data_IF_304112527823
#
_entry.id   IF_304112527823
#
_cell.length_a   1.000
_cell.length_b   1.000
_cell.length_c   1.000
_cell.angle_alpha   90.00
_cell.angle_beta   90.00
_cell.angle_gamma   90.00
#
_symmetry.space_group_name_H-M   'P 1'
#
loop_
_entity.id
_entity.type
_entity.pdbx_description
1 polymer ?
#
# COMPACT_ATOMS: atom_id res chain seq x y z
N UNK A 1 -107.37 74.98 -40.62
CA UNK A 1 -106.07 74.71 -40.69
C UNK A 1 -106.37 74.91 -38.91
N UNK A 2 -105.77 73.91 -37.77
CA UNK A 2 -105.52 73.77 -36.38
C UNK A 2 -104.55 75.13 -35.96
N UNK A 3 -104.75 75.97 -35.86
CA UNK A 3 -103.87 77.05 -34.67
C UNK A 3 -103.40 76.73 -33.13
N UNK A 4 -102.19 76.93 -33.13
CA UNK A 4 -102.13 77.03 -31.60
C UNK A 4 -103.30 77.58 -30.02
N UNK A 5 -104.20 78.17 -30.99
CA UNK A 5 -105.33 78.65 -30.23
C UNK A 5 -106.91 77.23 -30.45
N UNK A 6 -106.87 76.69 -31.33
CA UNK A 6 -107.86 75.78 -31.36
C UNK A 6 -108.50 74.63 -30.27
N UNK A 7 -109.27 74.47 -29.82
CA UNK A 7 -109.46 73.88 -28.49
C UNK A 7 -109.16 72.47 -29.07
N UNK A 8 -108.15 71.34 -29.20
CA UNK A 8 -107.86 69.82 -29.81
C UNK A 8 -108.68 69.09 -28.54
N UNK A 9 -109.93 68.84 -29.09
CA UNK A 9 -110.73 67.69 -28.05
C UNK A 9 -109.54 66.42 -28.21
N UNK A 10 -109.79 65.90 -26.65
CA UNK A 10 -109.03 64.58 -26.65
C UNK A 10 -107.64 64.67 -26.25
N UNK A 11 -107.22 65.93 -26.34
CA UNK A 11 -105.41 66.47 -26.09
C UNK A 11 -105.04 66.58 -24.42
N UNK A 12 -104.56 66.15 -23.56
CA UNK A 12 -104.56 66.99 -22.21
C UNK A 12 -103.32 67.55 -22.38
N UNK A 13 -103.61 69.11 -22.34
CA UNK A 13 -102.79 69.96 -22.21
C UNK A 13 -101.54 70.31 -21.45
N UNK A 14 -102.18 70.27 -19.80
CA UNK A 14 -101.03 70.12 -19.08
C UNK A 14 -99.88 68.90 -18.81
N UNK A 15 -100.29 68.14 -19.62
CA UNK A 15 -99.39 66.41 -19.47
C UNK A 15 -98.19 66.75 -20.23
N UNK A 16 -99.09 67.15 -21.55
CA UNK A 16 -97.81 67.50 -22.82
C UNK A 16 -97.32 68.76 -22.65
N UNK A 17 -97.55 69.58 -21.82
CA UNK A 17 -96.80 71.16 -21.33
C UNK A 17 -95.25 70.38 -20.57
N UNK A 18 -96.33 69.52 -19.62
CA UNK A 18 -95.63 69.05 -18.15
C UNK A 18 -94.46 68.23 -18.80
N UNK A 19 -94.39 67.77 -19.98
CA UNK A 19 -93.73 66.21 -21.01
C UNK A 19 -92.75 67.54 -21.66
N UNK A 20 -92.31 68.89 -22.07
CA UNK A 20 -91.73 69.70 -22.43
C UNK A 20 -91.58 70.29 -21.76
N UNK A 21 -91.78 70.73 -20.93
CA UNK A 21 -90.62 71.04 -19.83
C UNK A 21 -89.96 69.83 -19.20
N UNK A 22 -90.22 68.68 -18.97
CA UNK A 22 -89.79 68.05 -18.23
C UNK A 22 -88.30 67.20 -19.64
N UNK A 23 -88.48 67.46 -20.78
CA UNK A 23 -87.50 66.98 -22.09
C UNK A 23 -86.45 68.06 -22.12
N UNK A 24 -86.79 69.29 -21.56
CA UNK A 24 -85.64 70.87 -21.23
C UNK A 24 -84.23 69.92 -20.86
N UNK A 25 -82.57 69.63 -21.25
CA UNK A 25 -81.80 69.88 -20.44
C UNK A 25 -81.91 70.99 -19.33
N UNK A 26 -81.16 70.47 -18.04
CA UNK A 26 -80.93 71.22 -16.92
C UNK A 26 -80.29 72.74 -17.53
N UNK A 27 -78.96 72.85 -18.32
CA UNK A 27 -78.41 74.20 -18.56
C UNK A 27 -79.79 74.83 -19.16
N UNK A 28 -80.60 74.59 -20.17
CA UNK A 28 -81.43 75.41 -21.14
C UNK A 28 -82.56 75.56 -20.05
N UNK A 29 -83.11 74.83 -19.45
CA UNK A 29 -84.24 75.29 -18.23
C UNK A 29 -83.67 76.25 -17.15
N UNK A 30 -82.66 75.88 -17.19
CA UNK A 30 -81.59 77.06 -16.15
C UNK A 30 -81.66 78.44 -17.01
N UNK A 31 -81.27 78.48 -18.01
CA UNK A 31 -80.96 79.54 -19.20
C UNK A 31 -82.44 80.21 -18.87
N UNK A 32 -83.76 79.74 -19.58
CA UNK A 32 -84.81 79.46 -19.60
C UNK A 32 -85.17 80.39 -18.48
N UNK A 33 -85.17 80.05 -17.22
CA UNK A 33 -86.16 80.27 -16.03
C UNK A 33 -84.94 81.80 -15.95
N UNK A 34 -83.45 81.30 -15.97
CA UNK A 34 -82.95 83.14 -15.60
C UNK A 34 -83.30 84.45 -15.99
N UNK A 35 -83.65 84.02 -17.66
CA UNK A 35 -84.25 84.86 -18.50
C UNK A 35 -85.22 85.51 -18.24
N UNK A 36 -86.21 84.53 -17.64
CA UNK A 36 -87.56 85.05 -17.05
C UNK A 36 -87.66 85.85 -15.88
N UNK A 37 -87.56 87.36 -15.25
CA UNK A 37 -87.53 87.43 -14.23
C UNK A 37 -88.19 87.55 -13.44
N UNK A 38 -90.11 86.73 -14.41
CA UNK A 38 -90.85 87.16 -12.90
C UNK A 38 -90.79 85.30 -12.50
N UNK A 39 -90.27 84.23 -13.19
CA UNK A 39 -90.22 83.04 -13.02
C UNK A 39 -89.08 83.20 -12.07
N UNK A 40 -87.93 83.74 -12.67
CA UNK A 40 -86.67 83.85 -11.36
C UNK A 40 -86.75 84.07 -9.81
N UNK A 41 -88.12 84.86 -9.88
CA UNK A 41 -88.62 85.45 -8.60
C UNK A 41 -89.07 84.01 -8.26
N UNK A 42 -89.78 83.72 -8.51
CA UNK A 42 -90.88 82.72 -8.09
C UNK A 42 -89.95 81.22 -7.55
N UNK A 43 -89.21 80.84 -8.47
CA UNK A 43 -87.88 79.91 -7.94
C UNK A 43 -87.48 80.67 -7.49
N UNK A 44 -86.99 81.32 -7.05
CA UNK A 44 -85.94 81.80 -5.52
C UNK A 44 -86.67 82.33 -4.42
N UNK A 45 -87.72 82.40 -4.77
CA UNK A 45 -88.82 82.86 -3.09
C UNK A 45 -88.44 82.06 -2.38
N UNK A 46 -87.67 82.43 -0.84
CA UNK A 46 -87.06 81.32 0.16
C UNK A 46 -85.84 81.56 -0.13
N UNK A 47 -84.92 82.05 -0.41
CA UNK A 47 -83.64 81.39 -0.89
C UNK A 47 -83.34 80.29 -1.14
N UNK A 48 -83.93 79.87 -2.27
CA UNK A 48 -83.68 78.60 -3.11
C UNK A 48 -82.51 79.10 -4.15
N UNK A 49 -81.58 77.92 -4.12
CA UNK A 49 -80.50 78.03 -5.36
C UNK A 49 -81.18 77.25 -6.51
N UNK A 50 -81.22 77.55 -7.55
CA UNK A 50 -81.33 77.13 -9.02
C UNK A 50 -80.13 75.66 -8.72
N UNK A 51 -80.54 75.29 -8.28
CA UNK A 51 -79.80 73.33 -8.51
C UNK A 51 -80.45 72.09 -8.95
N UNK A 52 -79.59 71.41 -9.85
CA UNK A 52 -80.04 70.48 -11.03
C UNK A 52 -81.10 69.27 -9.58
N UNK A 53 -80.75 69.05 -8.27
CA UNK A 53 -81.10 68.31 -7.54
C UNK A 53 -83.02 68.56 -6.59
N UNK A 54 -83.03 70.12 -7.30
CA UNK A 54 -84.87 70.62 -7.34
C UNK A 54 -85.17 70.80 -8.23
N UNK A 55 -84.98 70.49 -9.43
CA UNK A 55 -85.52 70.56 -10.70
C UNK A 55 -87.07 69.92 -10.56
N UNK A 56 -87.40 69.10 -10.27
CA UNK A 56 -89.12 68.91 -9.98
C UNK A 56 -89.67 70.38 -9.51
N UNK A 57 -89.08 70.78 -8.31
CA UNK A 57 -89.82 72.02 -7.86
C UNK A 57 -89.96 72.87 -8.74
N UNK A 58 -88.69 73.32 -9.65
CA UNK A 58 -88.79 74.66 -10.39
C UNK A 58 -89.98 74.04 -11.81
N UNK A 59 -89.92 72.83 -11.83
CA UNK A 59 -90.76 72.39 -13.26
C UNK A 59 -92.79 72.65 -12.44
N UNK A 60 -92.74 72.16 -11.48
CA UNK A 60 -93.95 72.30 -10.98
C UNK A 60 -94.44 74.18 -10.58
N UNK A 61 -93.07 74.89 -10.72
CA UNK A 61 -93.45 76.12 -10.85
C UNK A 61 -93.91 76.47 -12.17
N UNK A 62 -93.24 76.19 -13.00
CA UNK A 62 -93.56 76.88 -14.76
C UNK A 62 -94.71 76.07 -14.95
N UNK A 63 -95.10 75.28 -14.43
CA UNK A 63 -96.45 74.33 -14.96
C UNK A 63 -97.47 75.06 -14.32
N UNK A 64 -97.24 75.23 -13.01
CA UNK A 64 -98.47 75.71 -12.93
C UNK A 64 -99.13 77.66 -13.03
N UNK A 65 -97.38 78.66 -13.60
CA UNK A 65 -97.26 79.43 -14.06
C UNK A 65 -98.47 79.43 -15.19
N UNK A 66 -97.92 77.89 -16.11
CA UNK A 66 -98.95 77.73 -17.47
C UNK A 66 -100.19 77.69 -17.10
N UNK A 67 -100.15 76.73 -16.04
CA UNK A 67 -102.24 76.63 -16.03
C UNK A 67 -102.90 77.99 -15.54
N UNK A 68 -102.37 78.56 -15.02
CA UNK A 68 -102.59 79.53 -14.04
C UNK A 68 -103.22 80.79 -15.75
N UNK A 69 -102.13 80.68 -16.53
CA UNK A 69 -102.10 81.37 -17.77
C UNK A 69 -103.59 80.65 -18.71
N UNK A 70 -104.01 79.49 -18.39
CA UNK A 70 -104.71 78.56 -19.20
C UNK A 70 -103.77 78.36 -20.62
N UNK A 71 -102.35 77.95 -20.50
CA UNK A 71 -101.72 77.84 -21.06
C UNK A 71 -101.54 78.89 -22.39
N UNK A 72 -102.02 79.92 -22.55
CA UNK A 72 -101.73 80.95 -23.18
C UNK A 72 -100.30 81.27 -23.75
N UNK A 73 -100.39 81.22 -25.25
CA UNK A 73 -99.49 81.35 -25.90
C UNK A 73 -98.12 82.24 -25.98
N UNK A 74 -98.16 83.50 -25.07
CA UNK A 74 -97.29 83.95 -24.57
C UNK A 74 -96.28 83.86 -23.45
N UNK A 75 -97.11 82.52 -22.57
CA UNK A 75 -96.23 81.45 -21.64
C UNK A 75 -95.72 80.05 -22.29
N UNK A 76 -96.54 79.68 -23.33
CA UNK A 76 -96.23 78.23 -23.94
C UNK A 76 -94.98 79.04 -25.03
N UNK A 77 -94.80 79.78 -25.71
CA UNK A 77 -94.21 79.81 -26.85
C UNK A 77 -92.18 79.88 -26.26
N UNK A 78 -92.65 81.06 -25.21
CA UNK A 78 -90.94 80.91 -24.24
C UNK A 78 -90.53 79.80 -23.99
N UNK A 79 -91.46 78.47 -23.92
CA UNK A 79 -90.77 77.21 -23.00
C UNK A 79 -90.47 76.40 -24.18
N UNK A 80 -91.54 76.63 -25.55
CA UNK A 80 -91.67 75.33 -26.71
C UNK A 80 -90.00 76.52 -27.62
N UNK A 81 -89.99 77.33 -27.36
CA UNK A 81 -88.58 77.90 -28.03
C UNK A 81 -87.48 77.99 -27.54
N UNK A 82 -87.18 77.21 -26.52
CA UNK A 82 -86.40 76.58 -25.49
C UNK A 82 -85.87 75.35 -25.87
N UNK A 83 -87.54 74.45 -25.60
CA UNK A 83 -87.66 73.12 -26.11
C UNK A 83 -87.19 72.63 -27.81
N UNK A 84 -87.30 73.44 -28.39
CA UNK A 84 -87.38 73.01 -29.99
C UNK A 84 -86.21 72.82 -30.44
N UNK A 85 -85.16 73.70 -30.07
CA UNK A 85 -83.67 73.09 -30.24
C UNK A 85 -83.23 72.03 -29.97
N UNK A 86 -83.53 71.41 -28.90
CA UNK A 86 -83.16 70.78 -28.15
C UNK A 86 -83.18 69.06 -28.98
N UNK A 87 -84.04 69.07 -29.52
CA UNK A 87 -84.40 68.11 -30.06
C UNK A 87 -84.09 68.12 -31.80
N UNK A 88 -82.46 68.39 -31.48
CA UNK A 88 -81.79 68.76 -32.90
C UNK A 88 -82.04 67.45 -34.05
N UNK A 89 -82.68 66.32 -34.73
CA UNK A 89 -82.84 66.10 -35.56
C UNK A 89 -84.30 66.18 -35.87
N UNK A 90 -85.49 66.80 -35.33
CA UNK A 90 -86.40 67.10 -35.51
C UNK A 90 -86.54 68.55 -35.94
N UNK A 91 -85.56 69.37 -35.02
CA UNK A 91 -85.48 71.11 -35.54
C UNK A 91 -84.81 71.25 -36.83
N UNK A 92 -83.87 69.95 -36.92
CA UNK A 92 -83.05 70.57 -38.10
C UNK A 92 -83.87 69.87 -39.30
N UNK A 93 -84.28 68.64 -39.52
CA UNK A 93 -85.76 68.21 -40.46
C UNK A 93 -86.39 69.39 -40.53
N UNK A 94 -87.29 69.92 -39.88
CA UNK A 94 -88.16 71.07 -40.19
C UNK A 94 -88.22 72.42 -40.49
N UNK A 95 -87.10 72.67 -40.34
CA UNK A 95 -86.04 74.47 -39.94
C UNK A 95 -85.43 74.01 -41.74
N UNK A 96 -85.04 73.41 -41.95
CA UNK A 96 -84.28 72.94 -43.34
C UNK A 96 -85.02 73.27 -44.77
N UNK A 97 -86.55 72.03 -44.32
CA UNK A 97 -87.48 72.27 -45.30
C UNK A 97 -87.81 73.60 -44.97
N UNK A 98 -88.41 74.27 -43.95
CA UNK A 98 -88.73 75.74 -44.04
C UNK A 98 -88.27 76.55 -44.88
N UNK A 99 -86.91 76.84 -44.58
CA UNK A 99 -86.02 77.36 -45.46
C UNK A 99 -85.44 76.87 -46.79
N UNK A 100 -86.11 75.89 -47.17
CA UNK A 100 -85.62 75.33 -48.46
C UNK A 100 -86.61 76.41 -49.22
N UNK A 101 -86.02 76.29 -50.76
CA UNK A 101 -86.78 76.90 -52.16
C UNK A 101 -88.27 76.05 -52.43
N UNK A 102 -88.35 75.26 -52.22
CA UNK A 102 -89.33 74.18 -51.95
C UNK A 102 -90.45 74.94 -51.10
N UNK A 103 -90.13 75.07 -49.96
CA UNK A 103 -91.03 75.71 -49.03
C UNK A 103 -91.82 76.92 -49.45
N UNK A 104 -90.60 77.86 -49.80
CA UNK A 104 -91.08 79.37 -50.56
C UNK A 104 -92.01 79.58 -51.97
N UNK A 105 -92.12 78.44 -52.50
CA UNK A 105 -92.68 78.38 -53.73
C UNK A 105 -93.79 77.95 -53.51
N UNK A 106 -93.91 76.60 -52.52
CA UNK A 106 -95.34 76.19 -51.68
C UNK A 106 -96.17 77.43 -51.40
N UNK A 107 -95.20 78.30 -50.39
CA UNK A 107 -95.76 79.59 -49.41
C UNK A 107 -96.68 80.45 -49.96
N UNK A 108 -95.74 80.68 -51.68
CA UNK A 108 -96.13 81.67 -52.63
C UNK A 108 -97.85 80.92 -53.36
N UNK A 109 -97.39 80.00 -53.75
CA UNK A 109 -98.93 78.86 -54.57
C UNK A 109 -99.84 79.14 -53.39
N UNK A 110 -99.95 78.71 -52.57
CA UNK A 110 -100.84 78.45 -51.37
C UNK A 110 -101.44 80.08 -50.77
N UNK A 111 -100.68 81.30 -51.21
CA UNK A 111 -101.21 82.75 -50.56
C UNK A 111 -101.03 82.34 -49.51
N UNK A 112 -99.70 81.62 -48.33
CA UNK A 112 -99.67 82.28 -47.03
C UNK A 112 -99.17 83.17 -46.22
N UNK A 113 -99.35 83.98 -45.56
CA UNK A 113 -98.84 84.73 -44.84
C UNK A 113 -97.56 84.60 -44.24
N UNK A 114 -96.77 85.99 -43.68
CA UNK A 114 -95.17 85.52 -43.31
C UNK A 114 -95.20 84.63 -41.87
N UNK A 115 -96.08 84.60 -40.97
CA UNK A 115 -96.08 84.45 -40.04
C UNK A 115 -96.97 83.12 -39.78
N UNK A 116 -97.16 82.48 -41.00
CA UNK A 116 -97.83 81.20 -41.57
C UNK A 116 -97.05 80.06 -41.99
N UNK A 117 -96.73 79.22 -40.95
CA UNK A 117 -96.17 77.70 -40.86
C UNK A 117 -97.02 76.49 -41.15
N UNK A 118 -97.24 75.67 -42.37
CA UNK A 118 -97.96 74.79 -42.64
C UNK A 118 -96.72 73.36 -43.31
N UNK A 119 -96.80 72.55 -43.15
CA UNK A 119 -96.12 71.03 -43.28
C UNK A 119 -97.08 70.60 -44.33
N UNK A 120 -96.83 70.25 -45.96
CA UNK A 120 -97.43 69.59 -46.86
C UNK A 120 -97.75 68.01 -46.65
N UNK A 121 -98.85 67.28 -46.51
CA UNK A 121 -99.07 66.00 -46.32
C UNK A 121 -98.20 64.98 -46.76
N UNK A 122 -97.25 65.11 -47.74
CA UNK A 122 -95.87 64.38 -48.35
C UNK A 122 -94.79 64.19 -47.20
N UNK A 123 -94.60 65.65 -46.59
CA UNK A 123 -93.63 65.93 -45.98
C UNK A 123 -93.68 65.43 -44.59
N UNK A 124 -95.01 65.63 -43.88
CA UNK A 124 -95.45 64.98 -42.86
C UNK A 124 -95.08 63.45 -42.68
N UNK A 125 -95.41 62.75 -44.27
CA UNK A 125 -95.15 61.19 -43.85
C UNK A 125 -94.08 61.15 -43.71
N UNK A 126 -93.18 61.96 -44.45
CA UNK A 126 -91.77 61.73 -44.72
C UNK A 126 -90.80 61.92 -43.13
N UNK A 127 -91.23 63.10 -42.13
CA UNK A 127 -91.14 63.14 -40.90
C UNK A 127 -91.34 63.03 -39.96
N UNK A 128 -92.69 62.21 -39.82
CA UNK A 128 -93.42 61.80 -38.77
C UNK A 128 -92.99 60.02 -38.90
N UNK A 129 -92.38 59.90 -37.90
CA UNK A 129 -91.58 58.85 -36.71
C UNK A 129 -92.59 58.81 -36.03
N UNK A 130 -93.11 57.11 -35.92
CA UNK A 130 -93.79 56.82 -34.54
C UNK A 130 -93.07 56.48 -33.19
N UNK A 131 -91.45 56.63 -33.55
CA UNK A 131 -90.72 56.31 -32.22
C UNK A 131 -90.53 58.17 -31.65
N UNK A 132 -90.94 58.95 -32.49
CA UNK A 132 -91.39 60.57 -32.01
C UNK A 132 -92.18 61.10 -31.65
N UNK A 133 -93.59 60.08 -31.29
CA UNK A 133 -94.92 60.40 -31.38
C UNK A 133 -94.64 62.03 -29.99
N UNK A 134 -94.55 61.47 -29.50
CA UNK A 134 -94.70 62.60 -27.94
C UNK A 134 -93.94 63.77 -28.53
N UNK A 135 -93.24 63.79 -29.17
CA UNK A 135 -92.50 65.04 -29.79
C UNK A 135 -93.45 65.90 -31.09
N UNK A 136 -93.64 65.04 -31.61
CA UNK A 136 -95.02 65.04 -32.29
C UNK A 136 -96.63 65.89 -31.79
N UNK A 137 -96.65 65.63 -30.59
CA UNK A 137 -97.86 65.98 -30.06
C UNK A 137 -97.46 67.00 -29.11
N UNK A 138 -96.35 67.41 -28.71
CA UNK A 138 -95.54 68.75 -28.35
C UNK A 138 -95.97 69.85 -29.63
N UNK A 139 -95.64 69.47 -31.02
CA UNK A 139 -95.30 70.45 -31.83
C UNK A 139 -97.19 70.87 -32.13
N UNK A 140 -97.48 69.70 -32.27
CA UNK A 140 -99.14 70.12 -32.52
C UNK A 140 -99.97 71.02 -31.61
N UNK A 141 -99.63 71.05 -30.10
CA UNK A 141 -99.83 71.74 -29.08
C UNK A 141 -99.54 73.05 -28.63
N UNK A 142 -98.46 73.48 -29.44
CA UNK A 142 -97.50 74.83 -28.45
C UNK A 142 -96.53 75.07 -29.68
N UNK A 143 -96.48 74.59 -30.90
CA UNK A 143 -95.99 75.17 -31.95
C UNK A 143 -96.86 75.94 -32.92
N UNK A 144 -95.96 77.22 -33.78
CA UNK A 144 -96.44 78.35 -34.33
C UNK A 144 -96.87 77.24 -35.98
N UNK A 145 -96.47 75.98 -36.12
CA UNK A 145 -97.55 74.92 -36.78
C UNK A 145 -98.84 74.51 -37.15
N UNK A 146 -99.42 74.92 -38.28
CA UNK A 146 -100.92 74.94 -37.87
C UNK A 146 -101.19 73.12 -38.97
N UNK A 147 -101.55 72.27 -38.44
CA UNK A 147 -102.11 71.48 -39.17
C UNK A 147 -103.54 71.15 -39.52
N UNK A 148 -103.70 69.81 -40.44
CA UNK A 148 -104.59 69.66 -41.05
C UNK A 148 -105.44 68.58 -40.01
N UNK A 149 -107.03 68.35 -40.22
CA UNK A 149 -107.64 67.64 -38.98
C UNK A 149 -107.17 66.09 -39.55
N UNK A 150 -106.51 65.69 -40.30
CA UNK A 150 -106.09 64.70 -40.75
C UNK A 150 -104.29 64.50 -40.14
N UNK A 151 -103.94 65.54 -40.03
CA UNK A 151 -102.97 65.28 -39.62
C UNK A 151 -102.49 65.17 -38.28
N UNK A 152 -103.31 65.93 -37.08
CA UNK A 152 -103.64 65.92 -36.14
C UNK A 152 -103.95 64.62 -35.99
N UNK A 153 -105.12 64.10 -36.04
CA UNK A 153 -105.39 62.47 -36.20
C UNK A 153 -104.41 61.56 -36.58
N UNK A 154 -103.72 61.27 -37.29
CA UNK A 154 -102.43 60.62 -37.37
C UNK A 154 -101.72 60.71 -36.12
N UNK A 155 -101.14 61.91 -35.53
CA UNK A 155 -100.53 62.18 -34.27
C UNK A 155 -100.94 61.49 -33.08
N UNK A 156 -102.67 61.36 -32.90
CA UNK A 156 -103.63 61.24 -31.94
C UNK A 156 -103.57 59.68 -31.39
N UNK A 157 -103.30 58.70 -32.78
CA UNK A 157 -103.81 57.69 -32.84
C UNK A 157 -102.82 56.97 -32.08
N UNK A 158 -102.91 56.09 -30.64
CA UNK A 158 -101.74 55.38 -30.44
C UNK A 158 -101.68 54.28 -30.98
N UNK A 159 -102.75 53.45 -31.42
CA UNK A 159 -102.49 52.03 -31.97
C UNK A 159 -101.10 51.12 -32.91
N UNK A 160 -100.82 52.66 -34.21
CA UNK A 160 -100.14 51.93 -34.97
C UNK A 160 -98.89 51.76 -33.94
N UNK A 161 -98.37 52.33 -33.04
CA UNK A 161 -96.50 52.52 -32.58
C UNK A 161 -96.55 50.75 -31.28
N UNK A 162 -97.50 50.72 -30.18
CA UNK A 162 -98.07 49.22 -29.96
C UNK A 162 -98.12 48.45 -30.64
N UNK A 163 -97.91 48.11 -31.96
CA UNK A 163 -97.59 46.93 -32.41
C UNK A 163 -95.99 46.83 -33.23
N UNK A 164 -95.30 47.62 -33.21
CA UNK A 164 -94.30 47.43 -33.79
C UNK A 164 -93.41 47.04 -32.53
N UNK A 165 -93.48 47.80 -31.51
CA UNK A 165 -92.83 47.74 -30.52
C UNK A 165 -92.44 46.56 -29.64
N UNK A 166 -94.08 45.47 -29.83
CA UNK A 166 -93.94 44.09 -29.72
C UNK A 166 -93.36 43.31 -30.32
N UNK A 167 -92.84 43.60 -31.59
CA UNK A 167 -92.12 42.79 -32.72
C UNK A 167 -90.55 42.82 -32.10
N UNK A 168 -89.76 43.67 -32.02
CA UNK A 168 -88.94 44.39 -31.42
C UNK A 168 -88.71 43.62 -30.25
N UNK A 169 -90.00 43.33 -29.40
CA UNK A 169 -89.00 42.83 -27.88
C UNK A 169 -89.09 41.19 -27.95
N UNK A 170 -89.76 40.60 -29.11
CA UNK A 170 -89.30 39.10 -29.26
C UNK A 170 -88.27 39.08 -29.95
N UNK A 171 -87.78 39.66 -30.96
CA UNK A 171 -86.53 39.52 -31.39
C UNK A 171 -85.01 39.79 -30.09
N UNK A 172 -85.41 40.76 -29.28
CA UNK A 172 -84.50 40.87 -28.22
C UNK A 172 -84.46 39.25 -27.18
N UNK A 173 -85.69 39.01 -26.63
CA UNK A 173 -85.94 37.80 -26.22
C UNK A 173 -85.08 36.74 -26.46
N UNK A 174 -85.24 36.70 -28.23
CA UNK A 174 -84.41 35.28 -28.64
C UNK A 174 -82.95 35.22 -28.67
N UNK A 175 -82.72 36.45 -28.81
CA UNK A 175 -81.40 36.83 -28.66
C UNK A 175 -80.94 36.60 -27.32
N UNK A 176 -81.38 37.18 -26.50
CA UNK A 176 -81.29 36.86 -24.99
C UNK A 176 -81.08 35.56 -24.67
N UNK A 177 -82.00 34.28 -25.57
CA UNK A 177 -82.19 32.84 -24.75
C UNK A 177 -80.49 32.22 -25.23
N UNK A 178 -80.24 33.13 -26.51
CA UNK A 178 -79.00 32.27 -27.68
C UNK A 178 -77.81 32.83 -27.02
N UNK A 179 -77.47 33.81 -26.18
CA UNK A 179 -76.21 34.07 -25.34
C UNK A 179 -76.77 33.70 -24.23
N UNK A 180 -77.70 33.45 -23.50
CA UNK A 180 -77.80 32.40 -21.50
C UNK A 180 -77.14 31.21 -22.61
N UNK A 181 -77.87 30.49 -23.21
CA UNK A 181 -77.04 29.09 -24.37
C UNK A 181 -75.32 29.16 -24.47
N UNK A 182 -75.10 29.89 -25.12
CA UNK A 182 -73.55 30.04 -25.07
C UNK A 182 -73.05 30.69 -23.96
N UNK A 183 -73.64 30.99 -22.91
CA UNK A 183 -72.69 31.28 -21.83
C UNK A 183 -72.89 30.30 -20.45
N UNK A 184 -73.85 29.23 -21.06
CA UNK A 184 -73.68 27.98 -19.87
C UNK A 184 -72.64 27.14 -20.78
N UNK A 185 -72.39 27.07 -22.19
CA UNK A 185 -71.69 26.58 -22.78
C UNK A 185 -70.01 26.89 -22.46
N UNK A 186 -69.87 28.18 -22.37
CA UNK A 186 -68.57 28.39 -21.79
C UNK A 186 -68.04 28.38 -20.53
N UNK A 187 -69.49 28.48 -19.82
CA UNK A 187 -68.96 28.37 -18.11
C UNK A 187 -68.54 26.66 -17.93
N UNK A 188 -69.87 25.74 -18.57
CA UNK A 188 -69.12 24.66 -18.65
C UNK A 188 -68.03 24.14 -18.83
N UNK A 189 -67.18 24.90 -19.81
CA UNK A 189 -65.66 24.71 -20.66
C UNK A 189 -64.67 24.90 -19.74
N UNK A 190 -65.17 26.27 -19.00
CA UNK A 190 -64.08 27.26 -17.93
C UNK A 190 -64.02 25.78 -16.70
N UNK A 191 -65.08 25.65 -16.53
CA UNK A 191 -64.77 24.39 -14.92
C UNK A 191 -64.31 22.98 -15.33
N UNK A 192 -64.29 22.48 -16.52
CA UNK A 192 -63.99 21.71 -17.13
C UNK A 192 -62.66 22.09 -17.19
N UNK A 193 -62.06 22.90 -17.81
CA UNK A 193 -60.36 23.51 -17.84
C UNK A 193 -59.90 23.78 -16.71
N UNK A 194 -60.66 24.31 -15.34
CA UNK A 194 -60.16 24.31 -14.13
C UNK A 194 -59.62 22.92 -13.56
N UNK A 195 -60.91 22.26 -13.77
CA UNK A 195 -60.20 21.05 -13.28
C UNK A 195 -59.32 19.70 -14.03
N UNK A 196 -58.83 20.27 -15.36
CA UNK A 196 -57.65 20.09 -15.86
C UNK A 196 -56.17 20.50 -15.39
N UNK A 197 -56.48 22.04 -15.16
CA UNK A 197 -55.48 22.87 -14.64
C UNK A 197 -55.21 22.28 -12.96
N UNK A 198 -55.84 22.02 -12.07
CA UNK A 198 -55.65 21.46 -10.75
C UNK A 198 -55.18 19.88 -10.71
N UNK A 199 -55.20 19.03 -11.65
CA UNK A 199 -55.13 17.73 -11.94
C UNK A 199 -53.18 18.12 -12.48
N UNK A 200 -52.96 18.62 -13.23
CA UNK A 200 -51.87 18.67 -13.90
C UNK A 200 -50.74 19.64 -12.98
N UNK A 201 -51.63 20.50 -11.93
CA UNK A 201 -51.15 21.42 -10.70
C UNK A 201 -50.36 20.31 -9.91
N UNK A 202 -51.37 18.81 -9.55
CA UNK A 202 -50.99 17.90 -8.59
C UNK A 202 -50.10 17.11 -9.43
N UNK A 203 -49.81 16.73 -10.68
CA UNK A 203 -48.89 15.87 -10.80
C UNK A 203 -47.40 16.70 -11.05
N UNK A 204 -47.76 17.47 -11.66
CA UNK A 204 -46.57 18.45 -11.30
C UNK A 204 -45.64 18.72 -10.00
N UNK A 205 -46.52 18.90 -8.75
CA UNK A 205 -45.97 18.97 -7.65
C UNK A 205 -45.80 17.04 -7.40
N UNK A 206 -46.22 16.34 -7.61
CA UNK A 206 -45.81 14.62 -7.09
C UNK A 206 -44.52 14.91 -8.04
N UNK A 207 -43.88 15.10 -9.47
CA UNK A 207 -43.04 14.78 -10.05
C UNK A 207 -41.91 15.64 -9.86
N UNK A 208 -42.38 17.09 -8.99
CA UNK A 208 -41.45 18.10 -8.13
C UNK A 208 -40.21 17.26 -6.98
N UNK A 209 -41.42 16.38 -6.47
CA UNK A 209 -41.20 15.63 -4.96
C UNK A 209 -40.10 14.77 -5.08
N UNK A 210 -40.73 13.60 -6.40
CA UNK A 210 -40.15 12.77 -6.94
C UNK A 210 -38.18 13.30 -7.76
N UNK A 211 -38.41 14.20 -8.49
CA UNK A 211 -37.28 14.91 -8.80
C UNK A 211 -36.19 15.02 -7.22
N UNK A 212 -36.86 15.45 -6.35
CA UNK A 212 -35.70 16.02 -4.99
C UNK A 212 -35.62 14.69 -4.59
N UNK A 213 -36.07 13.78 -4.53
CA UNK A 213 -35.76 12.34 -3.69
C UNK A 213 -34.61 11.74 -4.46
N UNK A 214 -34.76 11.77 -6.12
CA UNK A 214 -34.47 11.44 -7.19
C UNK A 214 -32.81 11.69 -6.94
N UNK A 215 -32.76 13.31 -6.79
CA UNK A 215 -31.48 14.43 -6.45
C UNK A 215 -30.59 13.24 -4.88
N UNK A 216 -31.68 13.37 -3.84
CA UNK A 216 -31.23 13.23 -2.78
C UNK A 216 -29.91 11.60 -2.81
N UNK A 217 -30.91 10.59 -3.42
CA UNK A 217 -30.42 9.38 -3.63
C UNK A 217 -29.12 9.49 -4.85
N UNK A 218 -29.19 10.54 -5.38
CA UNK A 218 -27.64 10.54 -6.44
C UNK A 218 -26.75 10.79 -5.44
N UNK A 219 -26.82 11.59 -4.78
CA UNK A 219 -26.19 12.92 -3.41
C UNK A 219 -25.34 11.46 -2.71
N UNK A 220 -26.37 10.68 -2.09
CA UNK A 220 -26.27 9.60 -0.84
C UNK A 220 -25.56 8.19 -1.66
N UNK A 221 -25.51 8.01 -3.03
CA UNK A 221 -24.85 6.90 -4.07
C UNK A 221 -23.58 7.89 -4.43
N UNK A 222 -23.68 8.87 -4.73
CA UNK A 222 -22.14 9.62 -4.89
C UNK A 222 -21.49 9.23 -3.62
N UNK A 223 -21.74 9.77 -2.54
CA UNK A 223 -20.42 9.77 -1.48
C UNK A 223 -20.41 8.20 -0.89
N UNK A 224 -21.66 7.51 -1.19
CA UNK A 224 -21.01 5.39 -1.16
C UNK A 224 -19.70 5.20 -1.78
N UNK A 225 -20.37 6.24 -3.15
CA UNK A 225 -18.94 5.63 -3.83
C UNK A 225 -17.88 6.80 -3.66
N UNK A 226 -17.94 7.49 -3.15
CA UNK A 226 -16.48 8.08 -2.49
C UNK A 226 -15.86 7.81 -1.44
N UNK A 227 -16.54 7.03 -0.78
CA UNK A 227 -15.92 6.13 0.42
C UNK A 227 -15.55 5.04 0.23
N UNK A 228 -16.23 3.96 -0.89
CA UNK A 228 -15.94 3.25 -1.06
C UNK A 228 -14.31 3.26 -2.13
N UNK A 229 -14.46 4.27 -2.87
CA UNK A 229 -13.17 4.51 -3.46
C UNK A 229 -11.85 5.08 -2.65
N UNK A 230 -12.63 5.65 -1.31
CA UNK A 230 -11.11 6.08 -0.14
C UNK A 230 -10.85 4.83 0.73
N UNK A 231 -11.94 3.45 0.71
CA UNK A 231 -11.46 2.49 1.43
C UNK A 231 -10.74 1.35 0.64
N UNK A 232 -11.01 1.58 -0.52
CA UNK A 232 -10.15 1.14 -2.18
C UNK A 232 -8.78 1.28 -1.87
N UNK A 233 -8.52 2.80 -2.02
CA UNK A 233 -6.83 3.06 -1.75
C UNK A 233 -6.34 2.92 -0.62
N UNK A 234 -6.95 3.10 0.50
CA UNK A 234 -6.58 2.57 1.75
C UNK A 234 -6.04 0.69 1.93
N UNK A 235 -6.96 0.54 1.25
CA UNK A 235 -6.59 -1.35 1.54
C UNK A 235 -5.57 -1.45 0.24
N UNK A 236 -5.21 -0.98 -1.21
CA UNK A 236 -4.28 -0.63 -1.78
C UNK A 236 -2.73 -0.36 -1.15
N UNK A 237 -2.66 0.63 -0.75
CA UNK A 237 -1.98 1.35 0.20
C UNK A 237 -1.40 -0.01 1.40
N UNK A 238 -2.28 -0.33 2.13
CA UNK A 238 -1.82 -1.07 3.13
C UNK A 238 -1.10 -2.76 2.02
N UNK A 239 -1.95 -3.21 1.13
CA UNK A 239 -0.93 -3.97 0.42
C UNK A 239 0.09 -3.83 -0.02
N UNK A 240 0.64 -2.55 -0.40
CA UNK A 240 1.71 -2.34 -1.06
C UNK A 240 2.54 -2.27 0.29
N UNK A 241 2.48 -1.65 1.68
CA UNK A 241 3.15 -2.16 2.74
C UNK A 241 3.45 -2.79 3.12
N UNK A 242 2.32 -4.45 3.01
CA UNK A 242 2.48 -5.24 3.81
C UNK A 242 3.40 -5.94 2.57
N UNK A 243 3.47 -5.94 1.35
CA UNK A 243 4.61 -6.67 0.05
C UNK A 243 5.75 -5.99 0.32
N UNK A 244 6.02 -4.37 0.55
CA UNK A 244 7.37 -4.04 1.01
C UNK A 244 7.98 -4.48 2.19
N UNK A 245 7.06 -4.37 3.14
CA UNK A 245 7.33 -5.70 4.04
C UNK A 245 8.47 -7.06 4.19
N UNK A 246 7.19 -7.85 3.28
CA UNK A 246 7.37 -9.02 2.55
C UNK A 246 8.68 -9.00 1.88
N UNK A 247 9.66 -7.94 1.06
CA UNK A 247 10.44 -8.15 0.02
C UNK A 247 11.24 -8.03 1.20
N UNK A 248 11.23 -6.71 2.23
CA UNK A 248 12.59 -6.87 2.97
C UNK A 248 12.86 -7.51 3.87
N UNK A 249 12.01 -8.55 4.35
CA UNK A 249 11.72 -9.58 5.14
C UNK A 249 12.64 -11.13 4.25
N UNK A 250 12.19 -11.09 2.61
CA UNK A 250 13.27 -11.94 1.96
C UNK A 250 14.41 -11.47 1.99
N UNK A 251 14.80 -10.38 1.67
CA UNK A 251 16.01 -9.84 1.39
C UNK A 251 16.84 -10.52 2.75
N UNK A 252 16.25 -9.66 3.65
CA UNK A 252 17.18 -10.33 4.94
C UNK A 252 17.30 -11.49 5.37
N UNK A 253 16.37 -12.57 4.41
CA UNK A 253 16.70 -14.02 4.97
C UNK A 253 17.14 -14.33 3.80
N UNK A 254 17.82 -14.00 2.48
CA UNK A 254 18.20 -14.15 1.33
C UNK A 254 19.69 -13.97 1.98
N UNK A 255 20.42 -12.50 2.55
CA UNK A 255 21.17 -12.21 3.33
C UNK A 255 21.73 -13.45 4.29
N UNK A 256 20.95 -13.33 5.23
CA UNK A 256 21.16 -14.68 6.47
C UNK A 256 21.94 -15.76 5.62
N UNK A 257 20.86 -16.47 4.84
CA UNK A 257 21.33 -17.38 4.36
C UNK A 257 22.65 -17.60 3.77
N UNK A 258 22.69 -16.24 2.90
CA UNK A 258 24.18 -15.93 1.94
C UNK A 258 25.38 -15.74 3.08
N UNK A 259 24.95 -15.66 3.75
CA UNK A 259 25.95 -15.05 5.30
C UNK A 259 26.54 -16.80 5.80
N UNK A 260 25.25 -17.12 5.77
CA UNK A 260 25.86 -19.08 6.25
C UNK A 260 26.23 -19.80 5.00
N UNK A 261 25.79 -19.82 4.36
CA UNK A 261 26.64 -20.51 2.87
C UNK A 261 27.83 -20.13 3.21
N UNK A 262 28.31 -18.69 3.13
CA UNK A 262 29.94 -18.30 3.03
C UNK A 262 30.54 -19.22 4.14
N UNK A 263 30.01 -19.12 5.41
CA UNK A 263 30.73 -19.66 6.70
C UNK A 263 31.08 -20.62 6.83
N UNK A 264 29.99 -22.02 6.27
CA UNK A 264 29.99 -22.97 5.44
C UNK A 264 30.79 -23.69 4.84
N UNK A 265 31.30 -22.35 3.94
CA UNK A 265 32.00 -22.64 2.70
C UNK A 265 33.77 -22.90 3.17
N UNK A 266 33.80 -21.80 4.03
CA UNK A 266 34.87 -21.21 4.54
C UNK A 266 35.25 -22.61 5.92
N UNK A 267 34.50 -23.39 6.38
CA UNK A 267 34.55 -24.19 6.80
C UNK A 267 34.92 -25.66 6.26
N UNK A 268 34.06 -25.73 5.62
CA UNK A 268 34.67 -26.73 4.23
C UNK A 268 36.16 -26.82 3.55
N UNK A 269 36.77 -25.85 3.11
CA UNK A 269 37.78 -24.98 2.46
C UNK A 269 38.87 -25.42 3.89
N UNK A 270 38.77 -25.28 4.85
CA UNK A 270 39.41 -25.37 5.96
C UNK A 270 39.72 -26.87 6.28
N UNK A 271 38.64 -27.56 6.33
CA UNK A 271 38.72 -28.73 6.69
C UNK A 271 39.46 -30.15 5.64
N UNK A 272 39.19 -29.47 4.62
CA UNK A 272 39.67 -30.14 3.43
C UNK A 272 41.06 -29.62 2.95
N UNK A 273 41.47 -28.74 3.56
CA UNK A 273 43.19 -28.26 3.86
C UNK A 273 43.29 -28.99 5.20
N UNK A 274 43.04 -28.97 5.97
CA UNK A 274 43.63 -29.95 7.54
C UNK A 274 43.49 -31.63 7.05
N UNK A 275 42.41 -32.28 6.15
CA UNK A 275 42.17 -33.60 5.68
C UNK A 275 43.82 -33.76 4.53
N UNK A 276 43.74 -32.53 4.02
CA UNK A 276 45.05 -32.95 3.15
C UNK A 276 46.36 -32.74 3.77
N UNK A 277 46.26 -31.59 4.55
CA UNK A 277 47.64 -31.70 5.87
C UNK A 277 47.79 -33.40 6.41
N UNK A 278 46.78 -33.95 6.49
CA UNK A 278 46.63 -35.01 7.57
C UNK A 278 47.00 -36.12 6.55
N UNK A 279 46.39 -36.19 5.18
CA UNK A 279 47.11 -36.99 4.22
C UNK A 279 49.07 -36.99 3.95
N UNK A 280 49.20 -35.75 3.51
CA UNK A 280 50.46 -35.43 3.38
C UNK A 280 51.37 -35.97 4.80
N UNK A 281 51.23 -35.95 6.15
CA UNK A 281 51.55 -36.29 7.25
C UNK A 281 51.70 -37.87 6.97
N UNK A 282 50.98 -38.48 6.87
CA UNK A 282 50.35 -39.91 7.29
C UNK A 282 50.94 -40.66 5.56
N UNK A 283 51.77 -39.82 4.94
CA UNK A 283 52.27 -40.58 3.72
C UNK A 283 53.37 -40.28 4.22
N UNK A 284 54.23 -39.00 4.28
CA UNK A 284 55.47 -38.61 4.83
C UNK A 284 55.89 -40.05 6.05
N UNK A 285 54.85 -40.10 7.14
CA UNK A 285 55.00 -40.98 8.02
C UNK A 285 55.58 -42.42 7.49
N UNK A 286 54.57 -42.94 6.69
CA UNK A 286 54.46 -43.93 5.83
C UNK A 286 55.80 -44.42 4.85
N UNK A 287 56.58 -43.65 4.49
CA UNK A 287 57.48 -43.42 4.08
C UNK A 287 58.48 -43.56 4.82
N UNK A 288 59.08 -42.76 6.40
CA UNK A 288 59.57 -42.92 7.10
C UNK A 288 60.12 -44.54 8.17
N UNK A 289 58.60 -45.28 7.95
CA UNK A 289 58.55 -46.48 8.71
C UNK A 289 58.97 -47.43 7.94
N UNK A 290 58.77 -47.43 6.58
CA UNK A 290 59.83 -48.11 5.26
C UNK A 290 61.21 -48.17 5.63
N UNK A 291 61.37 -46.82 5.57
CA UNK A 291 63.08 -46.36 5.85
C UNK A 291 63.51 -47.26 6.78
N UNK A 292 62.85 -46.98 8.26
CA UNK A 292 63.12 -47.46 8.90
C UNK A 292 63.24 -49.11 9.59
N UNK A 293 62.40 -49.93 9.04
CA UNK A 293 62.30 -51.14 8.61
C UNK A 293 63.16 -51.90 7.84
N UNK A 294 63.74 -51.00 6.65
CA UNK A 294 64.60 -51.67 5.70
C UNK A 294 65.97 -51.42 6.60
N UNK A 295 66.45 -50.34 7.11
CA UNK A 295 67.55 -49.73 8.22
C UNK A 295 67.58 -50.64 8.87
N UNK A 296 67.01 -51.64 9.84
CA UNK A 296 66.64 -52.32 10.78
C UNK A 296 66.82 -53.87 10.39
N UNK A 297 66.59 -54.02 9.20
CA UNK A 297 67.15 -55.23 8.38
C UNK A 297 68.10 -55.21 7.44
N UNK A 298 69.13 -53.87 7.51
CA UNK A 298 70.43 -54.07 7.20
C UNK A 298 70.97 -54.13 8.35
N UNK A 299 70.65 -53.61 9.53
CA UNK A 299 71.46 -53.49 10.73
C UNK A 299 71.49 -54.96 11.56
N UNK A 300 69.87 -55.67 11.17
CA UNK A 300 70.29 -57.30 11.50
C UNK A 300 71.08 -58.06 11.35
N UNK A 301 71.06 -57.99 9.63
CA UNK A 301 72.39 -58.42 8.63
C UNK A 301 73.53 -57.68 8.95
N UNK A 302 74.06 -57.13 9.15
CA UNK A 302 75.28 -56.66 10.15
C UNK A 302 75.73 -57.17 10.96
N UNK A 303 74.92 -57.39 11.85
CA UNK A 303 74.66 -57.87 13.35
C UNK A 303 75.36 -59.44 13.09
N UNK A 304 74.16 -60.16 12.60
CA UNK A 304 74.28 -61.59 11.73
C UNK A 304 76.01 -62.16 11.52
N UNK A 305 76.57 -60.85 10.60
CA UNK A 305 78.12 -61.26 10.06
C UNK A 305 79.25 -60.99 10.98
N UNK A 306 78.81 -60.23 11.61
CA UNK A 306 79.63 -59.62 13.11
C UNK A 306 79.84 -61.11 14.46
N UNK A 307 78.62 -61.68 13.97
CA UNK A 307 78.45 -62.53 15.07
C UNK A 307 79.11 -64.37 14.43
N UNK A 308 79.23 -64.33 12.80
CA UNK A 308 79.91 -65.39 12.38
C UNK A 308 81.75 -64.98 12.66
N UNK A 309 82.25 -63.62 12.18
CA UNK A 309 83.27 -63.17 12.03
C UNK A 309 83.71 -63.65 13.13
N UNK A 310 83.34 -63.53 14.26
CA UNK A 310 83.79 -64.00 16.10
C UNK A 310 83.66 -65.67 16.29
N UNK A 311 83.01 -66.13 15.33
CA UNK A 311 82.91 -67.87 15.75
C UNK A 311 84.00 -67.89 15.03
N UNK A 312 84.29 -67.68 14.08
CA UNK A 312 85.50 -67.97 13.36
C UNK A 312 86.84 -67.40 14.11
N UNK A 313 86.99 -66.75 15.01
CA UNK A 313 87.88 -65.98 15.62
C UNK A 313 88.68 -66.74 16.55
N UNK A 314 87.01 -67.32 17.45
CA UNK A 314 87.11 -68.35 18.69
C UNK A 314 87.67 -69.16 18.40
N UNK A 315 87.71 -70.29 17.21
CA UNK A 315 88.08 -71.32 16.27
C UNK A 315 89.45 -71.39 16.81
N UNK A 316 89.57 -70.22 15.97
CA UNK A 316 91.20 -70.42 15.56
C UNK A 316 92.02 -70.02 16.61
N UNK A 317 91.11 -69.08 17.72
CA UNK A 317 91.94 -69.66 19.16
C UNK A 317 92.45 -70.95 20.00
N UNK A 318 91.02 -71.78 19.83
CA UNK A 318 91.47 -73.21 20.39
C UNK A 318 92.24 -73.73 19.50
N UNK A 319 92.20 -73.78 18.30
CA UNK A 319 93.64 -74.74 17.57
C UNK A 319 95.26 -74.15 18.28
N UNK A 320 95.19 -72.98 18.50
CA UNK A 320 96.63 -72.13 19.23
C UNK A 320 96.82 -72.50 20.31
N UNK A 321 96.01 -73.13 21.31
CA UNK A 321 96.10 -73.65 22.70
C UNK A 321 96.39 -74.84 22.30
N UNK A 322 96.10 -75.94 22.17
CA UNK A 322 96.50 -77.63 22.18
C UNK A 322 97.97 -77.83 21.42
N UNK A 323 98.69 -77.36 21.14
CA UNK A 323 100.46 -77.13 20.55
C UNK A 323 100.95 -77.56 21.64
N UNK A 324 100.76 -76.93 23.13
CA UNK A 324 101.49 -76.51 24.24
C UNK A 324 102.00 -78.24 24.77
N UNK A 325 100.87 -78.71 24.83
CA UNK A 325 100.37 -79.83 25.57
C UNK A 325 101.08 -81.29 24.72
N UNK A 326 101.04 -81.00 23.97
CA UNK A 326 102.11 -82.43 23.07
C UNK A 326 103.38 -81.83 23.19
N UNK A 327 104.26 -80.82 23.82
CA UNK A 327 105.53 -80.71 24.24
C UNK A 327 105.95 -81.46 25.51
N UNK A 328 104.81 -81.14 26.14
CA UNK A 328 105.51 -81.27 27.53
C UNK A 328 105.04 -83.53 27.69
N UNK A 329 104.47 -83.79 27.20
CA UNK A 329 104.45 -85.76 27.07
C UNK A 329 105.75 -86.21 26.78
N UNK A 330 106.86 -85.51 26.19
CA UNK A 330 108.12 -86.43 25.44
C UNK A 330 108.83 -86.31 26.31
N UNK A 331 109.04 -86.06 27.53
CA UNK A 331 110.37 -85.54 28.57
C UNK A 331 110.00 -86.76 29.69
N UNK A 332 111.39 -87.79 29.91
CA UNK A 332 111.77 -88.56 30.72
C UNK A 332 112.24 -88.18 32.29
N UNK A 333 111.66 -88.08 33.03
CA UNK A 333 111.39 -87.16 34.39
C UNK A 333 111.92 -87.97 35.32
N UNK A 334 112.37 -89.56 35.53
CA UNK A 334 113.11 -89.93 36.12
C UNK A 334 114.33 -89.87 36.04
N UNK A 335 114.86 -90.00 35.12
CA UNK A 335 116.04 -89.52 34.11
C UNK A 335 116.74 -88.30 34.72
N UNK A 336 116.03 -87.54 34.70
CA UNK A 336 116.29 -86.12 34.99
C UNK A 336 116.59 -85.88 36.60
N UNK A 337 115.66 -86.05 37.19
CA UNK A 337 116.03 -86.43 38.66
C UNK A 337 117.12 -87.27 39.74
N UNK A 338 117.73 -88.17 38.50
CA UNK A 338 119.58 -88.84 38.63
C UNK A 338 120.33 -87.97 38.65
N UNK A 339 120.18 -86.79 37.82
CA UNK A 339 121.57 -86.42 37.11
C UNK A 339 121.77 -84.91 38.02
N UNK A 340 120.77 -84.45 38.89
CA UNK A 340 120.95 -83.23 39.73
C UNK A 340 121.98 -83.37 40.87
N UNK A 341 123.47 -83.18 40.85
CA UNK A 341 124.18 -82.64 41.88
C UNK A 341 123.59 -81.64 42.62
N UNK A 342 122.60 -81.74 43.23
CA UNK A 342 121.74 -80.80 44.44
C UNK A 342 122.22 -80.75 46.10
N UNK A 343 123.03 -79.56 46.46
CA UNK A 343 122.14 -79.71 47.91
C UNK A 343 121.22 -80.59 48.60
N UNK A 344 121.38 -81.04 49.79
CA UNK A 344 120.47 -81.82 50.26
C UNK A 344 119.18 -81.76 50.87
N UNK A 345 119.11 -80.40 50.82
CA UNK A 345 117.65 -80.02 51.06
C UNK A 345 117.12 -79.33 49.89
N UNK A 346 118.07 -78.77 48.88
CA UNK A 346 117.11 -78.97 47.77
C UNK A 346 116.71 -80.22 47.21
N UNK A 347 117.43 -81.44 47.32
CA UNK A 347 117.19 -82.63 47.20
C UNK A 347 116.37 -83.31 47.74
N UNK A 348 115.93 -82.86 49.13
CA UNK A 348 115.12 -83.16 49.55
C UNK A 348 113.54 -82.82 49.20
N UNK A 349 113.38 -81.67 49.05
CA UNK A 349 112.57 -80.78 48.00
C UNK A 349 112.03 -81.50 46.76
N UNK A 350 113.01 -81.65 45.73
CA UNK A 350 112.65 -82.32 44.48
C UNK A 350 112.34 -83.72 44.89
N UNK A 351 113.50 -84.74 45.85
CA UNK A 351 112.37 -85.99 46.18
C UNK A 351 111.01 -85.91 46.61
N UNK A 352 111.10 -84.95 47.24
CA UNK A 352 108.94 -84.50 47.95
C UNK A 352 108.19 -84.74 46.65
N UNK A 353 108.83 -83.96 45.45
CA UNK A 353 108.11 -83.96 44.05
C UNK A 353 108.25 -85.27 43.63
N UNK A 354 109.70 -85.46 43.09
CA UNK A 354 109.97 -87.00 42.61
C UNK A 354 109.18 -88.46 42.90
N UNK A 355 109.08 -88.32 44.69
CA UNK A 355 108.62 -89.44 44.75
C UNK A 355 106.59 -89.09 44.83
N UNK A 356 106.31 -88.37 44.39
CA UNK A 356 105.16 -88.05 43.81
C UNK A 356 104.34 -88.45 42.38
N UNK A 357 105.70 -88.77 41.71
CA UNK A 357 105.30 -89.18 40.16
C UNK A 357 104.87 -91.00 40.31
N UNK A 358 103.77 -91.17 40.99
CA UNK A 358 103.02 -92.30 40.53
C UNK A 358 102.91 -92.62 39.37
N UNK A 359 103.67 -93.81 39.03
CA UNK A 359 103.43 -94.31 37.89
C UNK A 359 101.85 -95.46 38.38
N UNK A 360 100.76 -95.35 37.26
CA UNK A 360 99.54 -95.60 37.39
C UNK A 360 99.78 -96.84 36.36
N UNK A 361 99.43 -98.12 36.45
CA UNK A 361 99.52 -99.73 35.54
C UNK A 361 99.62 -99.25 34.41
N UNK A 362 99.03 -98.24 33.84
CA UNK A 362 98.75 -97.97 32.31
C UNK A 362 100.66 -97.36 31.78
N UNK A 363 101.51 -97.12 32.66
CA UNK A 363 102.51 -96.39 32.33
C UNK A 363 102.45 -95.13 31.43
N UNK A 364 101.45 -94.58 32.25
CA UNK A 364 100.89 -93.31 31.53
C UNK A 364 101.56 -92.08 32.80
N UNK A 365 101.92 -90.76 32.58
CA UNK A 365 103.05 -90.07 33.69
C UNK A 365 101.90 -89.05 33.83
N UNK A 366 100.95 -89.08 35.15
CA UNK A 366 100.26 -88.34 35.46
C UNK A 366 101.16 -87.25 36.52
N UNK A 367 101.88 -86.15 36.12
CA UNK A 367 102.48 -85.22 36.94
C UNK A 367 101.35 -84.46 37.38
N UNK A 368 101.00 -84.58 38.83
CA UNK A 368 99.92 -83.73 39.93
C UNK A 368 100.91 -82.73 40.57
N UNK A 369 100.97 -81.41 39.97
CA UNK A 369 102.08 -80.42 40.46
C UNK A 369 102.41 -80.34 38.96
N UNK A 370 102.09 -79.68 38.45
CA UNK A 370 103.22 -79.58 37.11
C UNK A 370 105.05 -78.54 37.63
N UNK A 371 105.43 -78.39 36.47
CA UNK A 371 107.06 -78.06 36.38
C UNK A 371 106.35 -76.28 36.46
N UNK A 372 104.94 -76.19 35.69
CA UNK A 372 105.08 -74.63 35.55
C UNK A 372 104.54 -73.91 37.32
N UNK A 373 103.93 -75.24 37.90
CA UNK A 373 103.75 -74.73 39.62
C UNK A 373 104.77 -74.78 40.48
N UNK A 374 105.46 -75.55 39.83
CA UNK A 374 106.86 -75.22 40.65
C UNK A 374 107.67 -74.30 40.68
N UNK A 375 107.65 -73.86 39.25
CA UNK A 375 108.19 -72.53 38.73
C UNK A 375 107.58 -71.25 39.22
N UNK A 376 106.48 -71.49 39.30
CA UNK A 376 105.62 -70.24 39.62
C UNK A 376 105.82 -70.40 41.09
N UNK A 377 105.82 -71.31 42.37
CA UNK A 377 106.26 -71.46 43.21
C UNK A 377 107.62 -70.85 44.51
N UNK A 378 108.64 -71.25 42.95
CA UNK A 378 110.06 -70.80 43.15
C UNK A 378 110.33 -69.54 42.61
N UNK A 379 109.17 -68.88 42.05
CA UNK A 379 109.31 -67.53 41.50
C UNK A 379 107.87 -66.56 42.44
N UNK A 380 107.48 -66.85 42.96
CA UNK A 380 106.27 -66.17 43.76
C UNK A 380 106.93 -65.23 44.91
N UNK A 381 107.90 -65.87 45.55
CA UNK A 381 108.44 -65.15 47.03
C UNK A 381 109.10 -64.01 46.16
N UNK A 382 110.01 -63.84 45.01
CA UNK A 382 110.37 -62.97 44.04
C UNK A 382 109.50 -61.61 44.28
N UNK A 383 108.02 -61.61 44.09
CA UNK A 383 107.81 -60.53 43.69
C UNK A 383 106.91 -59.72 44.96
N UNK A 384 106.71 -60.62 45.88
CA UNK A 384 106.70 -60.34 47.27
C UNK A 384 107.86 -59.41 47.70
N UNK A 385 108.64 -59.92 47.42
CA UNK A 385 110.10 -59.20 48.38
C UNK A 385 110.39 -58.36 47.76
N UNK A 386 110.10 -57.60 46.72
CA UNK A 386 110.22 -56.68 45.81
C UNK A 386 109.22 -55.72 46.12
N UNK A 387 108.18 -55.96 46.18
CA UNK A 387 107.23 -55.22 46.64
C UNK A 387 107.10 -55.12 48.07
N UNK A 388 107.54 -56.01 49.06
CA UNK A 388 108.19 -55.07 50.66
C UNK A 388 108.87 -54.39 50.39
N UNK A 389 110.25 -54.38 49.84
CA UNK A 389 111.67 -53.52 49.60
C UNK A 389 110.72 -52.18 48.72
N UNK A 390 109.96 -52.54 47.93
CA UNK A 390 109.50 -50.92 47.58
C UNK A 390 108.81 -50.19 48.21
N UNK A 391 108.06 -50.95 49.16
CA UNK A 391 107.06 -50.32 50.00
C UNK A 391 107.73 -50.19 51.55
N UNK A 392 109.48 -50.43 51.63
CA UNK A 392 109.75 -50.96 53.04
C UNK A 392 109.33 -49.20 54.35
N UNK A 393 109.41 -48.02 53.15
CA UNK A 393 108.93 -46.77 53.95
C UNK A 393 107.48 -47.05 54.61
N UNK A 394 106.69 -47.65 53.93
CA UNK A 394 105.30 -47.74 54.44
C UNK A 394 104.56 -48.74 55.23
N UNK A 395 105.68 -50.04 55.37
CA UNK A 395 105.37 -51.24 55.91
C UNK A 395 106.30 -51.23 57.05
N UNK A 396 107.53 -50.57 57.13
CA UNK A 396 108.11 -50.24 58.34
C UNK A 396 107.44 -49.17 59.29
N UNK A 397 106.71 -48.49 59.00
CA UNK A 397 105.70 -47.51 59.90
C UNK A 397 104.43 -48.59 60.22
N UNK A 398 104.33 -49.51 59.67
CA UNK A 398 103.07 -49.93 59.63
C UNK A 398 103.45 -51.32 60.76
N UNK A 399 104.55 -51.85 60.56
CA UNK A 399 104.93 -52.46 61.22
C UNK A 399 105.18 -52.31 63.01
N UNK A 400 105.78 -50.97 63.35
CA UNK A 400 106.31 -50.48 64.41
C UNK A 400 107.23 -51.10 65.32
N UNK A 401 107.81 -52.31 64.56
CA UNK A 401 109.23 -52.83 64.82
C UNK A 401 110.04 -52.60 63.49
N UNK A 402 111.01 -51.74 63.37
CA UNK A 402 112.28 -51.59 62.43
C UNK A 402 112.99 -53.07 62.08
N UNK A 403 113.40 -53.19 63.27
CA UNK A 403 114.40 -54.33 63.97
C UNK A 403 113.93 -55.87 63.07
N UNK A 404 112.45 -55.87 63.51
CA UNK A 404 111.67 -57.29 63.59
C UNK A 404 111.71 -57.29 61.82
N UNK A 405 111.04 -56.18 61.00
CA UNK A 405 111.16 -55.81 59.90
C UNK A 405 112.34 -56.45 59.09
N UNK A 406 113.24 -56.17 59.47
CA UNK A 406 114.33 -56.16 57.68
C UNK A 406 114.85 -57.63 58.79
N UNK A 407 114.39 -58.20 59.44
CA UNK A 407 115.17 -59.36 60.00
C UNK A 407 114.11 -60.25 58.82
N UNK A 408 113.28 -60.01 58.93
CA UNK A 408 111.88 -60.58 58.05
C UNK A 408 112.20 -60.53 56.92
N UNK A 409 112.79 -59.59 56.57
CA UNK A 409 112.59 -59.32 54.71
C UNK A 409 114.46 -60.13 54.64
N UNK A 410 115.16 -60.02 55.66
CA UNK A 410 116.79 -60.61 55.20
C UNK A 410 116.38 -62.63 55.17
N UNK A 411 115.33 -62.93 56.40
CA UNK A 411 115.24 -64.56 55.66
C UNK A 411 114.23 -64.53 54.90
N UNK A 412 113.51 -63.66 54.29
CA UNK A 412 113.19 -63.75 52.85
C UNK A 412 113.97 -63.90 51.62
N UNK A 413 114.73 -63.04 51.93
CA UNK A 413 115.95 -62.90 51.03
C UNK A 413 116.62 -64.04 51.02
N UNK A 414 117.10 -64.71 52.15
CA UNK A 414 117.75 -66.32 51.65
C UNK A 414 117.16 -67.12 51.18
N UNK A 415 115.76 -67.08 51.32
CA UNK A 415 114.84 -68.27 50.96
C UNK A 415 114.64 -67.64 49.16
N UNK A 416 114.51 -66.73 48.78
CA UNK A 416 114.49 -66.34 47.46
C UNK A 416 115.66 -66.20 46.67
N UNK A 417 117.09 -65.89 48.15
CA UNK A 417 118.22 -66.68 46.82
C UNK A 417 118.39 -67.95 46.82
N UNK A 418 117.86 -69.14 47.81
CA UNK A 418 118.00 -70.64 47.41
C UNK A 418 116.85 -70.55 46.35
N UNK A 419 115.69 -70.78 46.15
CA UNK A 419 114.85 -70.43 45.06
C UNK A 419 115.16 -69.96 43.77
N UNK A 420 116.27 -69.29 43.74
CA UNK A 420 117.16 -68.15 42.42
C UNK A 420 117.93 -69.90 42.05
N UNK A 421 119.03 -69.98 42.74
CA UNK A 421 119.58 -71.26 43.17
C UNK A 421 119.04 -72.08 42.21
N UNK A 422 118.19 -72.85 42.89
CA UNK A 422 116.96 -73.90 42.31
C UNK A 422 116.69 -74.00 40.92
N UNK A 423 116.33 -72.65 40.91
CA UNK A 423 115.82 -72.21 39.35
C UNK A 423 116.54 -72.08 38.43
N UNK A 424 118.20 -71.70 38.54
CA UNK A 424 119.17 -71.76 37.78
C UNK A 424 119.61 -73.02 37.69
N UNK A 425 119.89 -74.04 38.52
CA UNK A 425 119.98 -75.32 38.81
C UNK A 425 119.12 -75.92 37.68
N UNK A 426 117.89 -75.71 37.47
CA UNK A 426 116.18 -76.11 36.68
C UNK A 426 116.63 -76.02 35.33
N UNK A 427 117.12 -74.46 35.04
CA UNK A 427 117.17 -74.10 33.70
C UNK A 427 118.52 -74.36 33.09
N UNK A 428 119.65 -74.62 33.84
CA UNK A 428 121.33 -75.51 33.67
C UNK A 428 120.68 -76.92 33.26
N UNK A 429 119.72 -77.76 33.84
CA UNK A 429 119.05 -79.06 33.92
C UNK A 429 118.54 -79.10 32.59
N UNK A 430 117.54 -77.97 31.97
CA UNK A 430 116.77 -78.06 30.82
C UNK A 430 117.58 -77.67 28.92
N UNK A 431 118.89 -76.69 30.06
CA UNK A 431 119.73 -76.47 28.68
C UNK A 431 120.51 -77.57 28.62
N UNK A 432 120.84 -78.37 29.73
CA UNK A 432 121.92 -79.57 29.41
C UNK A 432 121.00 -80.59 28.57
N UNK A 433 119.68 -80.79 28.84
CA UNK A 433 118.25 -82.18 28.32
C UNK A 433 118.39 -81.20 26.50
N UNK A 434 117.98 -80.11 26.53
CA UNK A 434 117.92 -79.54 25.14
C UNK A 434 118.76 -79.46 24.25
N UNK A 435 120.18 -79.13 24.75
CA UNK A 435 121.58 -79.86 23.88
C UNK A 435 121.63 -81.49 24.06
N UNK A 436 121.11 -82.43 25.36
CA UNK A 436 120.81 -83.67 24.88
C UNK A 436 120.04 -84.51 23.70
N UNK A 437 119.69 -84.26 23.64
CA UNK A 437 118.13 -84.25 23.08
C UNK A 437 117.58 -83.52 21.38
N UNK A 438 118.66 -82.61 21.02
CA UNK A 438 117.97 -82.12 19.72
C UNK A 438 119.31 -82.28 18.98
N UNK A 439 118.90 -83.27 18.21
CA UNK A 439 119.67 -83.87 17.07
C UNK A 439 118.89 -82.97 15.90
N UNK A 440 119.97 -82.11 15.07
CA UNK A 440 119.83 -81.32 14.32
C UNK A 440 118.91 -81.45 13.22
N UNK A 441 118.29 -82.85 12.63
CA UNK A 441 117.33 -83.11 11.78
C UNK A 441 115.85 -83.20 12.44
N UNK A 442 115.10 -83.01 13.59
CA UNK A 442 114.26 -82.97 14.24
C UNK A 442 113.99 -81.86 13.83
N UNK A 443 114.32 -80.60 13.02
CA UNK A 443 113.77 -79.25 13.07
C UNK A 443 113.76 -79.13 11.95
N UNK A 444 113.68 -80.22 11.02
CA UNK A 444 113.06 -80.46 9.31
C UNK A 444 111.83 -80.45 9.39
N UNK A 445 110.92 -79.34 8.36
CA UNK A 445 109.35 -79.00 8.18
C UNK A 445 108.74 -80.09 8.03
N UNK A 446 107.64 -80.47 8.13
CA UNK A 446 106.79 -82.06 7.98
C UNK A 446 105.65 -81.35 6.68
N UNK A 447 105.92 -82.25 5.46
CA UNK A 447 105.82 -82.04 3.93
C UNK A 447 103.98 -82.63 4.01
N UNK A 448 103.11 -81.56 3.77
CA UNK A 448 101.30 -81.78 4.44
C UNK A 448 101.06 -82.40 2.98
N UNK A 449 100.31 -83.08 3.02
CA UNK A 449 99.25 -83.78 2.20
C UNK A 449 98.33 -82.62 1.37
N UNK A 450 97.54 -82.93 0.21
CA UNK A 450 97.64 -81.32 -0.93
C UNK A 450 95.15 -81.41 -0.22
N UNK A 451 94.95 -80.10 -0.61
CA UNK A 451 93.89 -79.71 -0.74
C UNK A 451 92.47 -80.72 -1.74
N UNK A 452 91.62 -81.33 -0.87
CA UNK A 452 90.65 -81.78 -2.08
C UNK A 452 89.67 -80.94 -2.37
N UNK A 453 89.34 -81.21 -3.51
CA UNK A 453 88.52 -80.39 -4.50
C UNK A 453 87.06 -80.43 -4.21
N UNK A 454 86.30 -79.03 -3.90
CA UNK A 454 84.69 -78.75 -3.73
C UNK A 454 83.96 -80.02 -4.87
N UNK A 455 83.28 -80.19 -4.43
CA UNK A 455 81.99 -81.33 -4.69
C UNK A 455 81.07 -80.13 -5.28
N UNK A 456 80.20 -79.47 -6.51
CA UNK A 456 79.28 -79.08 -7.02
C UNK A 456 78.31 -79.84 -6.86
N UNK A 457 76.82 -79.45 -6.44
CA UNK A 457 75.42 -79.32 -6.78
C UNK A 457 74.63 -80.80 -5.82
N UNK A 458 73.50 -80.22 -5.95
CA UNK A 458 72.36 -80.04 -6.86
C UNK A 458 71.30 -79.18 -6.15
#
# INVERSE_FOLDING_TARGET
MLGNNEKIQGVNLSEVYSQMVRDLPWSVLLAYINANANLQKMCTIGGYRLDPNKRDRFEKIINREAEKSQFSEAVCNGVFAAWYPVHAELHDNLEDFFHSDEYKSYREEKGLGEDEYVLPDEKMDAFFKIEDLDLWRILLCFSPLKFTHEQAGKILDNQAGSAELVEKLKELEGKVEELNRKNEQLSAEAVRLRGKQTEDAAELQELKKQNRQLRQDMELLQRRLESAQAESRRSIQQALQANEKQQDFETQLREEASRAKARIQGDLDRITKELQSWQTRYEEQRFANRQLEENAQAAEKQRDQVIEERKEMEKKLSESQNAADLLLSRIDWPKVGSAMKANPTLRKNLNSLIKKLNYEEDRTLTIDGTLQEFWTRLSSGDASLIKKISKSSLEELAAGDIHGYWKAVLDEFAEVQLNLEARLALINMMQNIFFQTLDMEDLETSKLPPKSKAKKKS
#
